data_IF_535630827419
#
_entry.id   IF_535630827419
#
_cell.length_a   1.000
_cell.length_b   1.000
_cell.length_c   1.000
_cell.angle_alpha   90.00
_cell.angle_beta   90.00
_cell.angle_gamma   90.00
#
_symmetry.space_group_name_H-M   'P 1'
#
loop_
_entity.id
_entity.type
_entity.pdbx_description
1 polymer ?
#
# COMPACT_ATOMS: atom_id res chain seq x y z
N UNK A 1 -2.74 -18.29 -7.52
CA UNK A 1 -3.35 -16.88 -7.32
C UNK A 1 -2.76 -16.45 -8.46
N UNK A 2 -1.79 -15.88 -8.34
CA UNK A 2 -1.61 -15.32 -10.05
C UNK A 2 -0.39 -15.93 -10.48
N UNK A 3 -0.19 -16.37 -11.64
CA UNK A 3 1.28 -16.99 -12.30
C UNK A 3 1.60 -15.24 -13.12
N UNK A 4 2.75 -15.06 -12.27
CA UNK A 4 3.60 -13.88 -12.67
C UNK A 4 4.39 -14.66 -13.55
N UNK A 5 4.42 -13.84 -14.91
CA UNK A 5 5.70 -14.59 -15.71
C UNK A 5 6.79 -13.38 -16.01
N UNK A 6 7.54 -13.54 -15.29
CA UNK A 6 8.81 -12.90 -15.46
C UNK A 6 9.44 -11.84 -16.48
N UNK A 7 9.30 -13.05 -17.72
CA UNK A 7 9.93 -12.57 -18.99
C UNK A 7 8.59 -11.58 -19.68
N UNK A 8 7.22 -11.57 -19.32
CA UNK A 8 6.52 -10.64 -20.35
C UNK A 8 6.92 -9.68 -19.22
N UNK A 9 6.50 -7.82 -20.57
CA UNK A 9 5.83 -6.81 -19.95
C UNK A 9 4.60 -6.68 -18.93
N UNK A 10 4.61 -6.15 -17.46
CA UNK A 10 4.05 -5.82 -17.05
C UNK A 10 2.76 -4.86 -17.38
N UNK A 11 1.37 -4.84 -17.15
CA UNK A 11 0.22 -4.55 -17.83
C UNK A 11 -0.40 -2.88 -16.89
N UNK A 12 0.72 -2.78 -16.02
CA UNK A 12 0.49 -2.22 -14.70
C UNK A 12 0.78 -0.54 -14.94
N UNK A 13 0.19 0.45 -15.16
CA UNK A 13 0.59 1.36 -15.25
C UNK A 13 1.04 2.21 -14.06
N UNK A 14 2.12 3.16 -14.04
CA UNK A 14 2.55 3.46 -13.17
C UNK A 14 1.83 4.71 -12.65
N UNK A 15 1.28 5.34 -12.93
CA UNK A 15 -0.13 6.52 -12.27
C UNK A 15 -0.51 5.37 -11.54
N UNK A 16 -0.95 4.00 -11.96
CA UNK A 16 -2.19 3.45 -10.83
C UNK A 16 -1.47 3.02 -10.09
N UNK A 17 0.39 2.95 -10.02
CA UNK A 17 0.88 2.29 -8.71
C UNK A 17 1.14 3.49 -7.80
N UNK A 18 1.07 4.77 -7.94
CA UNK A 18 0.87 5.82 -7.18
C UNK A 18 -0.23 6.26 -6.66
N UNK A 19 -1.33 6.46 -7.12
CA UNK A 19 -2.48 6.27 -6.88
C UNK A 19 -3.10 5.52 -5.63
N UNK A 20 -2.74 4.20 -6.56
CA UNK A 20 -3.18 2.80 -5.49
C UNK A 20 -2.30 3.19 -3.85
N UNK A 21 -1.17 3.14 -3.76
CA UNK A 21 -0.44 3.44 -3.06
C UNK A 21 -0.81 4.72 -2.07
N UNK A 22 -1.11 5.71 -2.63
CA UNK A 22 -1.74 7.09 -2.09
C UNK A 22 -3.03 6.86 -1.32
N UNK A 23 -3.68 5.71 -2.32
CA UNK A 23 -5.26 5.33 -1.70
C UNK A 23 -4.94 4.54 -0.25
N UNK A 24 -4.19 3.60 -0.59
CA UNK A 24 -4.12 2.59 0.38
C UNK A 24 -3.11 3.42 1.98
N UNK A 25 -2.25 4.86 1.63
CA UNK A 25 -1.74 5.28 2.65
C UNK A 25 -3.15 5.64 3.19
N UNK A 26 -4.49 6.45 3.13
CA UNK A 26 -5.35 7.31 3.95
C UNK A 26 -6.14 6.69 4.70
N UNK A 27 -6.14 5.13 4.25
CA UNK A 27 -6.90 3.97 4.67
C UNK A 27 -6.14 3.30 6.17
N UNK A 28 -5.38 3.76 6.55
CA UNK A 28 -4.24 3.50 7.59
C UNK A 28 -4.66 4.24 8.47
N UNK A 29 -6.07 4.02 9.53
CA UNK A 29 -6.42 4.82 10.68
C UNK A 29 -5.95 3.73 11.75
N UNK A 30 -5.10 4.30 12.48
CA UNK A 30 -4.58 3.84 14.28
C UNK A 30 -5.19 4.89 15.02
N UNK A 31 -5.48 5.87 14.68
CA UNK A 31 -6.11 7.00 15.54
C UNK A 31 -7.49 7.44 15.03
N UNK A 32 -8.77 7.06 15.67
CA UNK A 32 -9.79 7.50 14.46
C UNK A 32 -10.07 8.99 15.20
N UNK A 33 -10.43 9.71 14.16
CA UNK A 33 -10.83 11.22 14.81
C UNK A 33 -10.49 12.39 13.59
N UNK A 34 -11.17 13.21 13.54
CA UNK A 34 -11.15 14.34 11.95
C UNK A 34 -10.52 15.79 12.61
N UNK A 35 -10.65 15.64 14.05
CA UNK A 35 -9.83 16.58 14.61
C UNK A 35 -8.31 16.62 14.46
N UNK A 36 -7.69 18.02 14.18
CA UNK A 36 -6.69 18.10 14.14
C UNK A 36 -5.79 17.51 14.66
N UNK A 37 -5.62 17.16 15.71
CA UNK A 37 -4.85 16.77 16.86
C UNK A 37 -4.96 14.81 16.08
N UNK A 38 -6.18 14.52 16.37
CA UNK A 38 -6.15 13.34 15.74
C UNK A 38 -5.45 12.63 14.47
N UNK A 39 -5.88 13.61 13.46
CA UNK A 39 -4.99 13.69 11.99
C UNK A 39 -3.54 13.81 12.43
N UNK A 40 -3.08 14.86 13.18
CA UNK A 40 -1.36 14.80 13.45
C UNK A 40 -1.23 13.37 14.06
N UNK A 41 -1.77 12.91 14.90
CA UNK A 41 -1.62 11.58 15.98
C UNK A 41 -1.06 10.50 14.91
N UNK A 42 -2.40 10.33 14.07
CA UNK A 42 -2.39 8.92 12.88
C UNK A 42 -1.13 9.58 12.30
N UNK A 43 -0.79 10.59 11.51
CA UNK A 43 0.10 11.10 10.61
C UNK A 43 1.77 10.13 11.12
N UNK A 44 1.63 10.73 12.72
CA UNK A 44 2.87 10.15 13.66
C UNK A 44 3.02 9.10 13.75
N UNK A 45 2.07 8.39 14.12
CA UNK A 45 2.16 6.93 14.41
C UNK A 45 2.39 5.72 13.11
N UNK A 46 1.56 6.29 12.00
CA UNK A 46 2.14 5.54 10.74
C UNK A 46 3.28 6.25 10.23
N UNK A 47 3.99 7.03 10.24
CA UNK A 47 5.36 7.64 9.60
C UNK A 47 6.14 6.49 8.76
N UNK A 48 6.54 5.74 9.64
CA UNK A 48 7.67 4.91 9.91
C UNK A 48 7.00 3.75 8.43
N UNK A 49 5.48 3.04 8.51
CA UNK A 49 4.78 2.15 8.06
C UNK A 49 4.40 3.00 6.29
N UNK A 50 3.98 3.99 6.04
CA UNK A 50 3.66 4.87 5.28
C UNK A 50 5.18 4.80 4.35
N UNK A 51 6.77 5.14 4.88
CA UNK A 51 7.52 5.29 4.36
C UNK A 51 7.93 4.08 3.95
N UNK A 52 7.64 2.66 4.61
CA UNK A 52 8.24 1.19 4.19
C UNK A 52 7.25 0.99 3.05
N UNK A 53 5.83 1.04 3.12
CA UNK A 53 4.34 1.37 1.83
C UNK A 53 5.24 1.67 0.38
N UNK A 54 6.32 3.40 0.55
CA UNK A 54 6.59 4.08 -0.54
C UNK A 54 7.90 3.84 -1.13
N UNK A 55 8.77 3.12 -0.06
CA UNK A 55 10.14 2.29 -0.68
C UNK A 55 9.75 1.27 -0.99
N UNK A 56 8.97 0.59 -0.93
CA UNK A 56 8.48 -1.01 -1.31
C UNK A 56 8.05 -1.32 -2.56
N UNK A 57 6.65 -0.51 -2.98
CA UNK A 57 5.78 -0.56 -3.65
C UNK A 57 5.90 0.54 -4.53
N UNK A 58 7.51 1.41 -4.93
CA UNK A 58 7.55 2.32 -6.11
C UNK A 58 7.62 1.85 -7.37
N UNK A 59 7.16 2.33 -7.98
CA UNK A 59 6.55 2.13 -9.72
C UNK A 59 7.55 1.29 -10.11
N UNK A 60 8.72 1.66 -10.10
CA UNK A 60 9.73 0.68 -10.71
C UNK A 60 10.49 -0.40 -10.61
N UNK A 61 10.30 -0.81 -8.94
CA UNK A 61 10.17 -2.11 -8.32
C UNK A 61 8.83 -2.61 -8.50
N UNK A 62 7.68 -2.30 -8.40
CA UNK A 62 6.85 -3.33 -8.59
C UNK A 62 6.87 -3.40 -10.06
N UNK A 63 6.89 -2.73 -11.37
CA UNK A 63 7.23 -3.27 -12.58
C UNK A 63 8.50 -4.34 -13.04
N UNK A 64 9.53 -4.04 -12.47
CA UNK A 64 10.96 -4.50 -12.83
C UNK A 64 11.23 -5.88 -11.83
N UNK A 65 11.32 -5.44 -10.75
CA UNK A 65 11.07 -6.39 -9.65
C UNK A 65 10.43 -7.05 -9.43
N UNK A 66 9.17 -7.07 -9.11
CA UNK A 66 8.51 -8.30 -8.61
C UNK A 66 7.43 -7.97 -9.91
N UNK A 67 7.83 -7.15 -10.95
CA UNK A 67 6.78 -7.31 -11.65
C UNK A 67 5.33 -7.79 -12.04
N UNK A 68 4.78 -7.07 -11.03
CA UNK A 68 3.31 -7.34 -10.54
C UNK A 68 2.44 -7.33 -11.82
N UNK A 69 1.28 -7.87 -12.55
CA UNK A 69 0.11 -7.62 -13.06
C UNK A 69 -0.41 -6.29 -12.27
N UNK A 70 -1.31 -5.47 -12.99
CA UNK A 70 -2.69 -5.16 -12.63
C UNK A 70 -3.46 -5.81 -11.62
N UNK A 71 -3.96 -6.70 -11.44
CA UNK A 71 -4.86 -7.60 -10.70
C UNK A 71 -4.15 -7.81 -9.43
N UNK A 72 -2.49 -8.49 -9.62
CA UNK A 72 -1.99 -8.85 -8.41
C UNK A 72 -1.09 -7.45 -7.38
N UNK A 73 -1.34 -6.50 -7.98
CA UNK A 73 -1.18 -5.25 -7.62
C UNK A 73 -2.11 -4.52 -6.84
N UNK A 74 -3.46 -4.75 -7.20
CA UNK A 74 -4.84 -4.79 -6.75
C UNK A 74 -4.97 -5.39 -5.72
N UNK A 75 -4.65 -6.43 -5.87
CA UNK A 75 -4.77 -7.88 -4.64
C UNK A 75 -3.96 -7.77 -3.47
N UNK A 76 -2.87 -7.27 -3.60
CA UNK A 76 -2.00 -6.81 -2.78
C UNK A 76 -2.32 -5.55 -2.03
N UNK A 77 -2.75 -4.74 -2.60
CA UNK A 77 -3.23 -3.49 -1.77
C UNK A 77 -4.19 -3.71 -0.40
N UNK A 78 -5.03 -4.79 -0.80
CA UNK A 78 -6.71 -5.48 -0.31
C UNK A 78 -5.85 -6.13 0.66
N UNK A 79 -4.70 -6.82 0.30
CA UNK A 79 -3.99 -7.71 1.32
C UNK A 79 -3.16 -7.04 2.77
N UNK A 80 -2.84 -6.20 1.72
CA UNK A 80 -2.02 -5.03 2.79
C UNK A 80 -3.03 -4.38 3.97
N UNK A 81 -3.62 -3.90 3.48
CA UNK A 81 -5.36 -2.97 4.40
C UNK A 81 -5.74 -4.08 4.97
N UNK A 82 -6.20 -5.30 4.69
CA UNK A 82 -6.47 -6.23 5.88
C UNK A 82 -5.99 -6.80 6.77
N UNK A 83 -4.41 -7.03 6.46
CA UNK A 83 -3.70 -7.47 7.45
C UNK A 83 -3.14 -6.47 8.32
N UNK A 84 -2.97 -4.62 7.88
CA UNK A 84 -3.14 -3.84 8.54
C UNK A 84 -3.79 -3.99 9.41
N UNK A 85 -5.53 -3.81 9.65
CA UNK A 85 -6.23 -4.26 10.63
C UNK A 85 -6.31 -4.85 11.49
N UNK A 86 -5.89 -6.08 11.00
CA UNK A 86 -5.72 -7.50 11.67
C UNK A 86 -4.66 -7.34 12.43
N UNK A 87 -3.68 -6.62 12.69
CA UNK A 87 -1.94 -6.48 13.44
C UNK A 87 -2.54 -5.45 14.16
N UNK A 88 -4.02 -4.59 14.51
CA UNK A 88 -4.39 -3.59 16.09
C UNK A 88 -4.49 -4.45 17.32
N UNK A 89 -3.55 -4.25 17.68
CA UNK A 89 -3.75 -4.67 19.51
C UNK A 89 -5.61 -4.01 19.64
N UNK A 90 -6.06 -5.73 20.22
CA UNK A 90 -7.11 -5.41 21.26
C UNK A 90 -7.31 -4.58 21.88
N UNK A 91 -8.60 -3.53 22.02
CA UNK A 91 -8.36 -3.13 23.61
C UNK A 91 -8.60 -3.82 24.75
#
# INVERSE_FOLDING_TARGET
IFHVNLRSATDLSPLRVVQGVEQLVKKLVVVPGEDRLSIQANENATLLFRALLRSTLCTKRVAEEFRLSAEAFEWLLGEIETRFHQAQVQP
#
